data_IF_642315556687
#
_entry.id   IF_642315556687
#
_cell.length_a   1.000
_cell.length_b   1.000
_cell.length_c   1.000
_cell.angle_alpha   90.00
_cell.angle_beta   90.00
_cell.angle_gamma   90.00
#
_symmetry.space_group_name_H-M   'P 1'
#
loop_
_entity.id
_entity.type
_entity.pdbx_description
1 polymer ?
#
# COMPACT_ATOMS: atom_id res chain seq x y z
N UNK A 1 19.67 9.22 2.06
CA UNK A 1 18.49 8.56 2.53
C UNK A 1 18.52 7.44 1.22
N UNK A 2 18.42 6.47 1.30
CA UNK A 2 18.62 4.86 0.47
C UNK A 2 17.18 4.60 0.92
N UNK A 3 16.78 4.14 -0.50
CA UNK A 3 15.49 3.43 -0.52
C UNK A 3 15.40 2.45 -0.92
N UNK A 4 15.20 1.24 -0.11
CA UNK A 4 15.53 -0.11 -0.16
C UNK A 4 14.41 -0.92 -0.65
N UNK A 5 14.27 -2.07 -1.12
CA UNK A 5 13.71 -3.44 -1.25
C UNK A 5 13.16 -4.05 0.19
N UNK A 6 11.55 -4.13 0.08
CA UNK A 6 11.43 -4.56 1.45
C UNK A 6 10.41 -3.41 2.25
N UNK A 7 10.75 -1.80 2.03
CA UNK A 7 10.23 -0.98 2.59
C UNK A 7 8.94 -0.81 2.15
N UNK A 8 7.97 -0.69 3.40
CA UNK A 8 6.59 -0.01 3.39
C UNK A 8 6.21 1.64 2.72
N UNK A 9 5.76 1.57 2.30
CA UNK A 9 4.96 2.94 1.64
C UNK A 9 3.58 2.89 1.44
N UNK A 10 2.82 4.64 1.71
CA UNK A 10 1.15 4.46 0.89
C UNK A 10 1.52 5.04 0.06
N UNK A 11 0.42 4.85 -0.76
CA UNK A 11 0.37 5.19 -2.47
C UNK A 11 -1.06 5.48 -2.74
N UNK A 12 -1.29 6.56 -3.33
CA UNK A 12 -2.47 7.04 -3.90
C UNK A 12 -2.70 6.27 -5.43
N UNK A 13 -3.92 5.93 -5.91
CA UNK A 13 -4.34 5.11 -6.97
C UNK A 13 -5.44 5.61 -7.44
N UNK A 14 -6.04 6.16 -8.33
CA UNK A 14 -7.09 5.90 -8.73
C UNK A 14 -8.19 4.76 -9.65
N UNK A 15 -8.85 3.96 -8.99
CA UNK A 15 -9.94 3.06 -9.40
C UNK A 15 -10.70 3.43 -10.25
N UNK A 16 -11.71 2.96 -11.46
CA UNK A 16 -13.11 3.36 -11.14
C UNK A 16 -13.73 4.70 -11.22
N UNK A 17 -12.81 6.15 -11.33
CA UNK A 17 -12.83 7.51 -11.34
C UNK A 17 -12.91 7.74 -9.41
N UNK A 18 -12.17 6.83 -8.81
CA UNK A 18 -12.51 6.84 -7.51
C UNK A 18 -11.14 7.08 -6.60
N UNK A 19 -10.63 7.54 -6.03
CA UNK A 19 -9.01 7.83 -5.27
C UNK A 19 -9.19 7.12 -4.07
N UNK A 20 -8.21 5.48 -3.68
CA UNK A 20 -7.60 4.88 -2.88
C UNK A 20 -6.42 5.38 -2.53
N UNK A 21 -6.31 5.11 -1.10
CA UNK A 21 -4.81 4.53 -0.24
C UNK A 21 -4.75 3.74 -0.23
N UNK A 22 -3.32 2.97 -0.83
CA UNK A 22 -3.18 1.38 -0.61
C UNK A 22 -1.55 1.80 0.09
N UNK A 23 -1.88 0.37 0.81
CA UNK A 23 -0.24 0.12 1.23
C UNK A 23 0.41 -0.68 0.19
N UNK A 24 1.53 -0.54 -0.15
CA UNK A 24 2.55 -0.77 -0.84
C UNK A 24 4.03 -1.26 -0.64
N UNK A 25 3.99 -2.59 -0.94
CA UNK A 25 5.88 -2.84 -0.70
C UNK A 25 6.65 -2.03 -2.11
N UNK A 26 7.72 -1.71 -1.64
CA UNK A 26 8.97 -1.90 -2.36
C UNK A 26 9.50 -2.79 -2.75
N UNK A 27 9.62 -3.49 -4.60
CA UNK A 27 10.04 -4.86 -4.84
C UNK A 27 11.45 -4.40 -5.46
N UNK A 28 11.36 -3.71 -5.81
CA UNK A 28 12.83 -3.50 -6.52
C UNK A 28 12.76 -1.53 -6.63
N UNK A 29 14.70 -1.12 -6.87
CA UNK A 29 14.66 0.14 -7.32
C UNK A 29 15.76 -0.48 -8.49
N UNK A 30 15.92 0.96 -9.76
CA UNK A 30 16.88 1.35 -10.58
C UNK A 30 17.11 2.49 -10.90
N UNK A 31 18.00 2.87 -11.04
CA UNK A 31 18.51 4.64 -11.09
C UNK A 31 17.50 5.38 -10.85
N UNK A 32 16.15 6.32 -10.96
CA UNK A 32 15.44 6.85 -10.89
C UNK A 32 13.88 6.50 -10.50
N UNK A 33 13.46 5.15 -11.07
CA UNK A 33 12.53 4.46 -10.74
C UNK A 33 12.53 3.79 -9.72
N UNK A 34 11.29 3.16 -8.82
CA UNK A 34 10.74 1.99 -8.07
C UNK A 34 9.96 1.37 -8.91
N UNK A 35 9.69 -0.12 -8.03
CA UNK A 35 9.09 -0.84 -8.62
C UNK A 35 8.49 -1.02 -7.28
N UNK A 36 7.12 -1.32 -7.22
CA UNK A 36 6.00 -1.35 -5.93
C UNK A 36 4.81 -2.03 -6.39
N UNK A 37 4.40 -2.95 -5.10
CA UNK A 37 3.58 -3.72 -5.01
C UNK A 37 2.36 -3.34 -4.47
N UNK A 38 1.13 -3.43 -4.85
CA UNK A 38 -0.23 -2.93 -3.56
C UNK A 38 0.01 -4.40 -3.03
N UNK A 39 -0.39 -4.03 -1.67
CA UNK A 39 -0.44 -5.21 -0.53
C UNK A 39 -2.21 -5.70 -0.55
N UNK A 40 -2.76 -4.78 -0.86
CA UNK A 40 -4.11 -5.72 -0.63
C UNK A 40 -4.89 -5.58 -2.35
N UNK A 41 -5.03 -6.90 -2.48
CA UNK A 41 -5.88 -7.28 -4.24
C UNK A 41 -7.13 -7.16 -4.09
N UNK A 42 -8.23 -7.38 -3.06
CA UNK A 42 -9.26 -7.17 -3.08
C UNK A 42 -10.11 -6.37 -4.32
N UNK A 43 -9.83 -5.18 -4.76
CA UNK A 43 -10.18 -4.36 -5.49
C UNK A 43 -10.19 -4.41 -6.58
N UNK A 44 -9.13 -5.64 -7.23
CA UNK A 44 -8.52 -5.83 -8.75
C UNK A 44 -8.83 -6.99 -8.92
N UNK A 45 -9.54 -7.03 -10.37
CA UNK A 45 -9.69 -8.32 -11.15
C UNK A 45 -8.45 -8.88 -12.00
N UNK A 46 -7.31 -8.00 -11.62
CA UNK A 46 -6.49 -8.65 -12.59
C UNK A 46 -4.97 -8.59 -11.98
N UNK A 47 -4.36 -9.62 -11.98
CA UNK A 47 -2.76 -9.42 -10.95
C UNK A 47 -1.50 -8.17 -11.29
N UNK A 48 -1.96 -7.84 -12.32
CA UNK A 48 -1.19 -6.81 -13.44
C UNK A 48 -1.43 -5.75 -12.69
N UNK A 49 -2.78 -4.99 -12.36
CA UNK A 49 -2.98 -3.98 -11.05
C UNK A 49 -2.40 -4.28 -9.76
N UNK A 50 -1.45 -4.94 -9.55
CA UNK A 50 -0.74 -5.32 -8.27
C UNK A 50 0.48 -4.13 -8.56
N UNK A 51 1.05 -4.23 -9.36
CA UNK A 51 2.20 -3.88 -9.66
C UNK A 51 2.54 -2.50 -10.53
N UNK A 52 3.05 -1.30 -9.92
CA UNK A 52 3.59 0.01 -10.45
C UNK A 52 5.10 0.31 -10.64
N UNK A 53 4.94 1.11 -12.14
CA UNK A 53 6.36 1.63 -11.96
C UNK A 53 6.39 2.69 -11.54
N UNK A 54 7.25 3.52 -11.34
CA UNK A 54 7.11 4.67 -11.08
C UNK A 54 8.66 5.57 -10.73
N UNK A 55 8.63 7.10 -11.30
CA UNK A 55 9.63 8.06 -10.65
C UNK A 55 9.92 7.76 -8.93
N UNK A 56 11.15 7.63 -8.57
CA UNK A 56 11.61 7.94 -6.90
C UNK A 56 10.81 9.15 -6.57
N UNK A 57 10.66 10.40 -7.02
CA UNK A 57 10.16 11.25 -6.54
C UNK A 57 8.33 11.39 -6.87
N UNK A 58 8.03 10.76 -6.86
CA UNK A 58 6.69 10.39 -7.44
C UNK A 58 5.79 11.40 -6.43
N UNK A 59 4.80 12.21 -6.43
CA UNK A 59 3.91 13.16 -5.77
C UNK A 59 3.09 11.91 -5.36
N UNK A 60 2.92 10.56 -5.49
CA UNK A 60 1.47 9.94 -5.30
C UNK A 60 2.04 8.67 -4.13
N UNK A 61 3.30 8.86 -3.92
CA UNK A 61 3.93 8.10 -2.84
C UNK A 61 4.06 8.33 -1.76
N UNK A 62 4.05 8.08 -0.42
CA UNK A 62 3.70 8.66 0.65
C UNK A 62 4.81 7.79 1.64
N UNK A 63 5.78 8.40 2.95
CA UNK A 63 5.78 6.98 4.47
C UNK A 63 4.65 6.45 4.83
N UNK A 64 4.69 5.32 5.63
CA UNK A 64 3.96 4.86 6.63
C UNK A 64 3.25 5.91 7.64
N UNK A 65 2.06 6.09 7.56
CA UNK A 65 1.12 7.33 8.61
C UNK A 65 0.52 8.28 7.41
N UNK A 66 1.03 8.24 6.67
CA UNK A 66 0.33 9.54 5.95
C UNK A 66 -1.03 9.49 5.54
N UNK A 67 -1.69 8.45 5.27
CA UNK A 67 -2.91 8.78 5.23
C UNK A 67 -3.78 8.88 6.46
N UNK A 68 -3.09 8.34 7.54
CA UNK A 68 -3.63 8.29 8.69
C UNK A 68 -3.54 10.14 9.43
N UNK A 69 -2.35 10.74 9.37
CA UNK A 69 -2.10 11.97 9.61
C UNK A 69 -2.81 12.60 8.92
N UNK A 70 -3.35 12.73 7.48
CA UNK A 70 -3.99 13.52 6.60
C UNK A 70 -6.15 13.12 6.49
N UNK A 71 -6.02 11.87 7.40
CA UNK A 71 -7.42 11.95 7.69
C UNK A 71 -7.95 11.21 6.37
N UNK A 72 -7.38 10.41 5.93
CA UNK A 72 -7.73 9.40 4.25
C UNK A 72 -7.80 8.24 4.93
N UNK A 73 -8.82 7.07 4.39
CA UNK A 73 -8.58 5.00 4.62
C UNK A 73 -7.15 4.82 4.29
N UNK A 74 -6.71 4.21 5.19
CA UNK A 74 -5.71 3.22 4.57
C UNK A 74 -6.95 1.47 4.15
N UNK A 75 -6.32 1.75 2.28
CA UNK A 75 -6.53 -0.03 2.21
C UNK A 75 -5.28 -0.72 2.72
N UNK A 76 -6.00 -1.57 3.93
CA UNK A 76 -5.32 -2.53 4.55
C UNK A 76 -5.17 -3.67 3.75
N UNK A 77 -4.21 -5.00 3.90
CA UNK A 77 -3.89 -6.29 3.35
C UNK A 77 -5.37 -6.82 3.80
N UNK A 78 -5.71 -7.71 3.05
CA UNK A 78 -7.16 -8.90 3.80
C UNK A 78 -6.50 -9.63 5.21
N UNK A 79 -5.51 -10.13 4.82
CA UNK A 79 -4.56 -11.15 5.52
C UNK A 79 -4.66 -10.47 7.43
N UNK A 80 -4.31 -8.74 7.21
CA UNK A 80 -4.65 -8.43 8.16
C UNK A 80 -5.68 -8.21 9.42
N UNK A 81 -6.87 -7.72 8.68
CA UNK A 81 -8.47 -7.68 9.10
C UNK A 81 -8.25 -9.13 9.29
N UNK A 82 -8.13 -9.93 8.83
CA UNK A 82 -8.62 -11.63 9.66
C UNK A 82 -7.81 -11.19 11.38
N UNK A 83 -6.54 -11.03 11.28
CA UNK A 83 -5.66 -11.93 12.33
C UNK A 83 -6.11 -10.41 13.46
N UNK A 84 -6.34 -9.19 13.11
CA UNK A 84 -7.05 -8.49 14.30
C UNK A 84 -8.54 -8.48 14.78
N UNK A 85 -9.17 -9.05 14.22
CA UNK A 85 -10.59 -9.81 14.56
C UNK A 85 -10.62 -10.55 15.01
N UNK A 86 -9.59 -11.73 15.01
CA UNK A 86 -9.47 -12.82 15.72
C UNK A 86 -8.38 -12.71 17.13
N UNK A 87 -7.35 -11.18 17.24
CA UNK A 87 -6.98 -11.20 18.15
C UNK A 87 -7.75 -10.23 19.70
N UNK A 88 -8.78 -9.59 18.52
CA UNK A 88 -9.67 -8.88 19.61
C UNK A 88 -10.34 -9.20 20.04
N UNK A 89 -11.01 -10.58 19.45
CA UNK A 89 -12.20 -11.46 19.79
C UNK A 89 -11.23 -12.59 21.07
N UNK A 90 -10.05 -13.05 21.08
CA UNK A 90 -9.58 -13.54 22.26
C UNK A 90 -8.87 -13.18 23.17
N UNK A 91 -9.02 -11.54 23.06
CA UNK A 91 -8.97 -10.57 23.94
C UNK A 91 -9.77 -10.18 25.34
N UNK A 92 -11.05 -10.90 24.64
CA UNK A 92 -12.34 -10.63 25.77
C UNK A 92 -13.28 -12.31 25.81
N UNK A 93 -12.07 -13.16 25.39
CA UNK A 93 -12.62 -14.52 26.21
C UNK A 93 -11.40 -14.81 27.06
#
# INVERSE_FOLDING_TARGET
>A
NRVEPGMKMEMIYTLNNKDYVFSVTLIHVADHLMWLRIDDTSLFNDDKLFYHVLPINSLDVFPVGWAKFNGFDLITPIQYQTIIKTYEQNRYE
#
